data_IF_411953068891
#
_entry.id   IF_411953068891
#
_cell.length_a   1.000
_cell.length_b   1.000
_cell.length_c   1.000
_cell.angle_alpha   90.00
_cell.angle_beta   90.00
_cell.angle_gamma   90.00
#
_symmetry.space_group_name_H-M   'P 1'
#
loop_
_entity.id
_entity.type
_entity.pdbx_description
1 polymer ?
#
# COMPACT_ATOMS: atom_id res chain seq x y z
N UNK A 1 11.90 -108.63 33.56
CA UNK A 1 13.39 -108.29 33.68
C UNK A 1 13.56 -106.44 32.82
N UNK A 2 13.06 -105.91 33.46
CA UNK A 2 14.42 -104.79 33.91
C UNK A 2 14.49 -103.72 32.65
N UNK A 3 13.65 -102.64 32.63
CA UNK A 3 14.83 -101.09 32.62
C UNK A 3 16.15 -101.02 31.89
N UNK A 4 16.68 -99.94 31.63
CA UNK A 4 16.00 -98.24 31.56
C UNK A 4 17.21 -97.71 30.64
N UNK A 5 16.63 -96.60 30.03
CA UNK A 5 17.04 -95.12 30.29
C UNK A 5 18.99 -95.39 29.25
N UNK A 6 19.44 -94.05 28.76
CA UNK A 6 18.50 -92.57 28.40
C UNK A 6 19.84 -92.47 27.39
N UNK A 7 19.57 -91.34 26.49
CA UNK A 7 20.19 -90.41 25.49
C UNK A 7 21.36 -89.87 25.98
N UNK A 8 22.22 -89.37 24.91
CA UNK A 8 23.56 -89.11 25.27
C UNK A 8 22.95 -86.99 24.26
N UNK A 9 23.03 -86.09 25.33
CA UNK A 9 23.13 -84.59 25.12
C UNK A 9 23.43 -84.25 23.61
N UNK A 10 23.14 -83.23 23.52
CA UNK A 10 23.50 -81.58 22.91
C UNK A 10 24.15 -80.69 23.62
N UNK A 11 25.33 -79.85 22.72
CA UNK A 11 26.04 -78.93 24.05
C UNK A 11 25.41 -77.42 24.12
N UNK A 12 25.74 -77.34 25.21
CA UNK A 12 25.50 -75.76 25.99
C UNK A 12 26.55 -74.97 25.28
N UNK A 13 26.57 -73.67 24.82
CA UNK A 13 27.45 -72.44 23.91
C UNK A 13 27.31 -71.52 24.75
N UNK A 14 27.98 -71.14 25.51
CA UNK A 14 28.21 -69.93 26.42
C UNK A 14 29.20 -69.11 25.66
N UNK A 15 27.98 -68.39 25.01
CA UNK A 15 28.53 -66.99 24.59
C UNK A 15 28.56 -65.45 25.48
N UNK A 16 30.01 -65.05 25.61
CA UNK A 16 30.20 -64.05 25.97
C UNK A 16 29.90 -62.70 26.00
N UNK A 17 29.25 -61.82 26.15
CA UNK A 17 28.79 -60.37 25.90
C UNK A 17 29.73 -59.52 26.23
N UNK A 18 29.84 -58.15 24.83
CA UNK A 18 31.14 -57.27 25.43
C UNK A 18 31.21 -56.72 26.33
N UNK A 19 31.97 -55.85 26.49
CA UNK A 19 32.03 -55.03 27.86
C UNK A 19 31.03 -53.30 28.16
N UNK A 20 30.13 -53.20 26.93
CA UNK A 20 29.41 -52.06 26.83
C UNK A 20 27.84 -51.98 27.44
N UNK A 21 27.81 -53.71 27.40
CA UNK A 21 26.54 -53.89 28.21
C UNK A 21 26.66 -53.92 29.89
N UNK A 22 27.69 -53.85 30.51
CA UNK A 22 27.84 -53.63 32.01
C UNK A 22 26.97 -53.32 32.93
N UNK A 23 26.25 -51.77 32.51
CA UNK A 23 24.70 -51.24 32.84
C UNK A 23 23.81 -51.39 32.24
N UNK A 24 23.57 -52.37 31.52
CA UNK A 24 21.98 -52.59 30.56
C UNK A 24 21.87 -54.13 31.17
N UNK A 25 21.31 -54.22 31.87
CA UNK A 25 20.76 -55.29 33.32
C UNK A 25 19.19 -55.78 32.22
N UNK A 26 19.39 -56.79 32.09
CA UNK A 26 18.09 -56.82 31.33
C UNK A 26 17.12 -56.76 32.03
N UNK A 27 15.73 -56.00 31.56
CA UNK A 27 14.87 -55.41 32.28
C UNK A 27 13.69 -56.92 32.11
N UNK A 28 13.57 -57.68 33.47
CA UNK A 28 12.85 -58.68 33.18
C UNK A 28 10.99 -58.44 32.40
N UNK A 29 10.84 -57.16 32.81
CA UNK A 29 9.58 -56.49 32.24
C UNK A 29 9.61 -56.07 31.08
N UNK A 30 10.92 -56.03 30.04
CA UNK A 30 10.83 -55.24 28.94
C UNK A 30 10.88 -56.91 28.10
N UNK A 31 9.57 -57.45 27.94
CA UNK A 31 9.31 -58.79 27.25
C UNK A 31 8.72 -58.28 25.61
N UNK A 32 8.95 -58.87 24.53
CA UNK A 32 9.06 -58.43 23.11
C UNK A 32 7.18 -58.63 22.86
N UNK A 33 7.00 -59.63 23.55
CA UNK A 33 5.66 -59.30 24.05
C UNK A 33 4.52 -58.13 24.45
N UNK A 34 5.45 -57.35 24.77
CA UNK A 34 4.39 -56.23 25.53
C UNK A 34 4.41 -55.34 24.56
N UNK A 35 3.72 -54.30 23.58
CA UNK A 35 3.05 -53.44 22.90
C UNK A 35 3.38 -52.51 24.12
N UNK A 36 4.72 -52.06 23.76
CA UNK A 36 4.73 -50.45 24.78
C UNK A 36 3.80 -49.42 24.41
N UNK A 37 3.30 -49.23 23.09
CA UNK A 37 2.66 -48.40 22.44
C UNK A 37 1.11 -48.80 22.19
N UNK A 38 0.84 -49.69 23.32
CA UNK A 38 -0.59 -49.86 23.19
C UNK A 38 -1.33 -49.36 24.01
N UNK A 39 -2.00 -48.37 23.35
CA UNK A 39 -2.91 -46.90 24.23
C UNK A 39 -4.28 -47.84 24.90
N UNK A 40 -4.36 -48.29 26.16
CA UNK A 40 -4.99 -48.37 26.51
C UNK A 40 -6.42 -47.37 26.94
N UNK A 41 -7.35 -48.07 26.96
CA UNK A 41 -8.69 -47.47 27.10
C UNK A 41 -8.61 -46.71 28.02
N UNK A 42 -8.32 -45.12 28.70
CA UNK A 42 -8.44 -44.52 29.55
C UNK A 42 -9.94 -44.70 30.55
N UNK A 43 -9.95 -45.55 31.32
CA UNK A 43 -11.45 -45.70 32.07
C UNK A 43 -11.33 -44.69 33.13
N UNK A 44 -13.23 -44.94 33.81
CA UNK A 44 -12.84 -43.57 34.99
C UNK A 44 -12.56 -44.22 36.03
N UNK A 45 -12.61 -45.97 36.58
CA UNK A 45 -11.62 -46.43 37.78
C UNK A 45 -10.00 -46.09 37.68
N UNK A 46 -9.28 -45.44 36.27
CA UNK A 46 -8.14 -44.63 36.60
C UNK A 46 -8.04 -43.82 37.16
N UNK A 47 -8.82 -42.78 37.24
CA UNK A 47 -9.07 -41.57 37.53
C UNK A 47 -10.19 -41.29 38.80
N UNK A 48 -10.08 -42.36 39.95
CA UNK A 48 -10.88 -41.97 40.78
C UNK A 48 -10.82 -40.78 41.81
N UNK A 49 -10.32 -40.39 41.67
CA UNK A 49 -9.88 -37.91 42.03
C UNK A 49 -9.37 -37.33 40.74
N UNK A 50 -10.35 -36.63 40.88
CA UNK A 50 -10.18 -35.32 39.87
C UNK A 50 -9.12 -35.02 39.78
N UNK A 51 -8.41 -34.40 38.89
CA UNK A 51 -6.98 -33.52 38.67
C UNK A 51 -7.22 -32.28 39.78
N UNK A 52 -6.20 -32.31 40.48
CA UNK A 52 -6.11 -31.16 41.25
C UNK A 52 -6.49 -29.82 40.83
N UNK A 53 -6.17 -29.42 39.78
CA UNK A 53 -6.37 -28.56 39.32
C UNK A 53 -7.23 -28.33 37.81
N UNK A 54 -7.93 -27.52 38.07
CA UNK A 54 -8.60 -27.56 36.73
C UNK A 54 -8.06 -26.02 35.95
N UNK A 55 -7.73 -26.16 34.43
CA UNK A 55 -7.80 -25.02 33.64
C UNK A 55 -9.64 -24.68 33.16
N UNK A 56 -9.61 -23.63 33.16
CA UNK A 56 -10.78 -23.45 32.67
C UNK A 56 -10.96 -22.20 31.70
N UNK A 57 -11.26 -22.24 30.31
CA UNK A 57 -11.24 -20.97 29.70
C UNK A 57 -12.36 -21.18 29.29
N UNK A 58 -13.09 -19.70 29.08
CA UNK A 58 -14.45 -19.50 28.98
C UNK A 58 -14.42 -18.11 27.69
N UNK A 59 -14.71 -17.65 26.68
CA UNK A 59 -15.14 -16.39 25.85
C UNK A 59 -16.53 -16.67 25.63
N UNK A 60 -17.08 -14.97 25.97
CA UNK A 60 -18.29 -15.28 25.64
C UNK A 60 -18.34 -14.78 24.18
N UNK A 61 -19.36 -15.23 23.61
CA UNK A 61 -19.83 -15.40 21.86
C UNK A 61 -21.01 -14.76 21.38
N UNK A 62 -20.92 -13.67 20.23
CA UNK A 62 -22.32 -13.20 19.90
C UNK A 62 -23.10 -13.95 19.62
N UNK A 63 -24.58 -14.06 19.69
CA UNK A 63 -25.33 -14.97 19.41
C UNK A 63 -25.51 -15.97 18.13
N UNK A 64 -25.27 -15.10 16.61
CA UNK A 64 -25.34 -14.96 16.05
C UNK A 64 -23.97 -15.93 15.01
N UNK A 65 -22.79 -15.67 16.39
CA UNK A 65 -21.87 -16.63 15.41
C UNK A 65 -22.46 -18.46 16.06
N UNK A 66 -23.21 -18.88 16.33
CA UNK A 66 -23.19 -20.21 16.93
C UNK A 66 -22.92 -20.94 16.05
N UNK A 67 -23.97 -20.62 14.69
CA UNK A 67 -23.65 -22.04 13.63
C UNK A 67 -22.08 -22.04 13.01
N UNK A 68 -21.48 -21.03 12.95
CA UNK A 68 -20.05 -21.30 12.90
C UNK A 68 -19.29 -21.84 13.54
N UNK A 69 -19.60 -21.84 14.93
CA UNK A 69 -18.98 -22.26 16.20
C UNK A 69 -18.79 -23.80 16.32
N UNK A 70 -19.86 -24.01 15.47
CA UNK A 70 -20.26 -25.99 15.23
C UNK A 70 -19.10 -26.34 14.18
N UNK A 71 -19.07 -25.48 13.54
CA UNK A 71 -18.43 -26.22 12.15
C UNK A 71 -16.64 -25.48 12.59
N UNK A 72 -16.35 -24.56 13.21
CA UNK A 72 -14.93 -24.66 13.87
C UNK A 72 -14.42 -25.28 14.67
N UNK A 73 -15.04 -26.32 14.97
CA UNK A 73 -14.54 -27.64 15.77
C UNK A 73 -13.47 -28.39 15.31
N UNK A 74 -13.13 -28.53 13.62
CA UNK A 74 -11.72 -28.69 13.45
C UNK A 74 -10.51 -27.96 13.96
N UNK A 75 -10.54 -27.03 14.83
CA UNK A 75 -9.42 -26.79 15.20
C UNK A 75 -8.86 -27.53 16.34
N UNK A 76 -10.01 -28.31 16.79
CA UNK A 76 -9.11 -29.23 17.80
C UNK A 76 -8.59 -30.85 16.77
N UNK A 77 -8.18 -30.83 15.82
CA UNK A 77 -7.72 -31.33 15.67
C UNK A 77 -6.46 -31.67 14.83
N UNK A 78 -5.74 -32.35 15.63
CA UNK A 78 -3.95 -32.17 15.43
C UNK A 78 -4.01 -32.14 14.16
N UNK A 79 -2.93 -30.89 14.30
CA UNK A 79 -1.85 -30.69 13.02
C UNK A 79 -3.08 -29.39 12.34
N UNK A 80 -4.05 -28.54 12.48
CA UNK A 80 -4.66 -27.63 12.46
C UNK A 80 -4.57 -26.53 13.79
N UNK A 81 -4.10 -25.28 13.34
CA UNK A 81 -3.81 -24.17 14.09
C UNK A 81 -4.59 -22.91 13.66
N UNK A 82 -4.85 -21.96 13.94
CA UNK A 82 -5.55 -20.86 14.36
C UNK A 82 -4.29 -19.70 14.58
N UNK A 83 -4.58 -18.53 13.52
CA UNK A 83 -3.93 -17.55 13.97
C UNK A 83 -4.68 -15.73 13.70
N UNK A 84 -4.76 -15.06 13.65
CA UNK A 84 -5.34 -13.87 14.40
C UNK A 84 -4.74 -12.36 13.49
N UNK A 85 -4.65 -12.04 12.63
CA UNK A 85 -3.73 -11.19 11.86
C UNK A 85 -4.05 -10.23 12.07
N UNK A 86 -3.80 -9.21 12.72
CA UNK A 86 -4.16 -7.96 13.09
C UNK A 86 -3.92 -6.93 12.16
N UNK A 87 -4.84 -6.69 11.16
CA UNK A 87 -4.47 -5.42 10.20
C UNK A 87 -5.22 -4.25 10.13
N UNK A 88 -5.84 -3.55 11.41
CA UNK A 88 -6.27 -2.37 11.72
C UNK A 88 -4.87 -1.33 11.45
N UNK A 89 -4.16 -1.63 12.54
CA UNK A 89 -2.87 -0.47 12.49
C UNK A 89 -2.08 -0.40 11.64
N UNK A 90 -2.18 -0.89 10.36
CA UNK A 90 -1.46 -0.37 9.38
C UNK A 90 -1.35 0.82 8.39
N UNK A 91 -2.84 1.29 8.75
CA UNK A 91 -2.78 2.45 7.87
C UNK A 91 -3.79 3.16 8.55
N UNK A 92 -3.56 4.51 8.63
CA UNK A 92 -4.23 5.69 9.02
C UNK A 92 -5.57 6.08 8.53
N UNK A 93 -5.51 6.12 6.87
CA UNK A 93 -6.50 6.07 6.25
C UNK A 93 -7.37 5.05 6.09
N UNK A 94 -8.80 5.57 6.29
CA UNK A 94 -10.11 4.84 6.43
C UNK A 94 -9.72 4.37 4.70
N UNK A 95 -10.35 5.11 3.98
CA UNK A 95 -10.82 4.91 2.73
C UNK A 95 -9.25 4.31 2.61
N UNK A 96 -7.90 3.96 2.42
CA UNK A 96 -7.04 3.55 2.08
C UNK A 96 -6.90 1.90 2.54
N UNK A 97 -7.48 1.89 3.70
CA UNK A 97 -7.37 0.71 4.71
C UNK A 97 -8.39 -0.11 3.67
N UNK A 98 -10.29 0.58 3.31
CA UNK A 98 -10.70 -0.48 2.86
C UNK A 98 -10.27 -0.92 1.35
N UNK A 99 -9.42 -0.13 0.41
CA UNK A 99 -9.08 -0.44 -0.66
C UNK A 99 -7.82 -1.33 -0.59
N UNK A 100 -7.04 -1.37 0.15
CA UNK A 100 -6.19 -2.48 0.50
C UNK A 100 -6.75 -3.82 1.17
N UNK A 101 -7.65 -4.00 1.86
CA UNK A 101 -8.29 -5.23 2.43
C UNK A 101 -9.13 -5.72 1.91
N UNK A 102 -9.86 -4.51 0.39
CA UNK A 102 -10.72 -5.40 -1.06
C UNK A 102 -9.54 -6.28 -1.44
N UNK A 103 -8.13 -5.66 -1.92
CA UNK A 103 -7.36 -6.12 -2.52
C UNK A 103 -6.69 -7.37 -1.97
N UNK A 104 -7.00 -7.73 -1.11
CA UNK A 104 -6.38 -9.04 -0.29
C UNK A 104 -7.55 -10.11 -1.22
N UNK A 105 -8.91 -9.92 -1.27
CA UNK A 105 -9.59 -10.44 -1.60
C UNK A 105 -9.42 -10.85 -3.36
N UNK A 106 -9.16 -9.74 -3.75
CA UNK A 106 -8.62 -8.74 -5.40
C UNK A 106 -9.90 -8.85 -5.86
N UNK A 107 -10.03 -8.37 -7.35
CA UNK A 107 -11.14 -8.22 -7.93
C UNK A 107 -11.82 -9.04 -8.28
N UNK A 108 -13.09 -9.57 -8.09
CA UNK A 108 -14.04 -10.44 -8.47
C UNK A 108 -13.42 -12.08 -8.08
N UNK A 109 -12.88 -11.92 -6.86
CA UNK A 109 -12.34 -12.88 -5.93
C UNK A 109 -10.96 -13.71 -6.93
N UNK A 110 -10.45 -13.17 -7.21
CA UNK A 110 -9.25 -13.32 -8.53
C UNK A 110 -7.80 -14.09 -7.54
N UNK A 111 -7.49 -13.13 -6.62
CA UNK A 111 -6.75 -14.03 -5.11
C UNK A 111 -7.48 -15.88 -4.86
N UNK A 112 -8.24 -15.97 -4.40
CA UNK A 112 -9.21 -16.67 -4.34
C UNK A 112 -9.10 -17.97 -5.40
N UNK A 113 -9.69 -17.71 -6.72
CA UNK A 113 -9.55 -18.38 -7.27
C UNK A 113 -8.09 -18.72 -8.15
N UNK A 114 -7.13 -17.75 -7.69
CA UNK A 114 -5.61 -18.53 -7.63
C UNK A 114 -5.29 -19.53 -6.64
N UNK A 115 -5.66 -19.49 -5.79
CA UNK A 115 -6.15 -20.73 -4.81
C UNK A 115 -6.33 -21.76 -4.58
N UNK A 116 -7.45 -21.73 -5.48
CA UNK A 116 -8.62 -22.84 -6.25
C UNK A 116 -8.15 -23.32 -7.18
N UNK A 117 -7.20 -22.71 -8.20
CA UNK A 117 -6.68 -23.58 -8.97
C UNK A 117 -5.57 -24.13 -8.80
N UNK A 118 -4.53 -23.15 -7.68
CA UNK A 118 -3.26 -23.87 -7.03
C UNK A 118 -3.40 -25.41 -6.45
N UNK A 119 -4.93 -25.71 -5.68
CA UNK A 119 -5.67 -26.41 -4.77
C UNK A 119 -5.46 -27.72 -5.87
N UNK A 120 -6.34 -27.58 -6.71
CA UNK A 120 -6.33 -28.49 -8.52
C UNK A 120 -5.53 -28.91 -8.86
N UNK A 121 -4.26 -28.05 -9.08
CA UNK A 121 -3.07 -28.62 -10.15
C UNK A 121 -2.06 -29.18 -9.00
N UNK A 122 -2.30 -28.89 -7.87
CA UNK A 122 -1.59 -29.60 -6.61
C UNK A 122 -1.88 -31.12 -6.47
N UNK A 123 -2.97 -31.59 -7.03
CA UNK A 123 -3.38 -32.90 -7.06
C UNK A 123 -3.36 -33.50 -8.06
N UNK A 124 -2.94 -33.04 -9.42
CA UNK A 124 -2.26 -33.91 -10.40
C UNK A 124 -0.80 -34.36 -10.68
N UNK A 125 -0.76 -35.39 -10.18
CA UNK A 125 0.65 -35.87 -10.44
C UNK A 125 1.73 -35.61 -11.62
N UNK A 126 1.12 -35.38 -12.60
CA UNK A 126 2.12 -35.15 -13.28
C UNK A 126 2.66 -33.66 -13.67
N UNK A 127 2.39 -32.59 -13.15
CA UNK A 127 2.41 -31.45 -13.05
C UNK A 127 3.12 -31.02 -12.05
N UNK A 128 3.07 -31.70 -10.62
CA UNK A 128 4.17 -31.78 -9.49
C UNK A 128 5.43 -30.71 -9.66
N UNK A 129 6.16 -31.14 -10.48
CA UNK A 129 7.61 -30.98 -11.07
C UNK A 129 7.35 -29.52 -11.67
N UNK A 130 6.78 -29.35 -12.19
CA UNK A 130 6.98 -28.03 -13.01
C UNK A 130 5.96 -26.49 -12.81
N UNK A 131 6.54 -25.35 -13.18
CA UNK A 131 6.03 -24.74 -13.00
C UNK A 131 4.42 -23.95 -13.29
N UNK A 132 3.81 -23.68 -12.39
CA UNK A 132 2.14 -23.38 -12.56
C UNK A 132 1.77 -21.77 -13.06
N UNK A 133 2.82 -21.61 -13.33
CA UNK A 133 2.68 -19.90 -13.65
C UNK A 133 1.28 -19.99 -14.85
N UNK A 134 1.44 -20.48 -15.99
CA UNK A 134 1.03 -20.75 -17.25
C UNK A 134 -0.19 -20.63 -16.88
N UNK A 135 -0.68 -21.26 -15.73
CA UNK A 135 -2.27 -21.82 -15.61
C UNK A 135 -2.79 -20.51 -14.65
N UNK A 136 -2.04 -19.52 -13.94
CA UNK A 136 -2.46 -19.11 -12.92
C UNK A 136 -2.94 -17.71 -13.22
N UNK A 137 -4.05 -16.62 -13.51
CA UNK A 137 -4.21 -15.66 -13.37
C UNK A 137 -3.41 -14.46 -13.45
N UNK A 138 -2.61 -14.02 -14.39
CA UNK A 138 -1.62 -12.74 -14.18
C UNK A 138 -2.09 -11.20 -14.14
N UNK A 139 -2.67 -10.64 -13.41
CA UNK A 139 -2.91 -9.64 -13.01
C UNK A 139 -1.93 -8.45 -13.57
N UNK A 140 -2.06 -8.07 -14.70
CA UNK A 140 -0.65 -7.01 -14.91
C UNK A 140 -1.25 -5.74 -14.91
N UNK A 141 -0.30 -5.40 -12.92
CA UNK A 141 -0.75 -4.32 -12.39
C UNK A 141 -0.35 -3.10 -13.32
N UNK A 142 -1.35 -2.56 -13.94
CA UNK A 142 -1.34 -1.05 -14.66
C UNK A 142 -0.73 0.43 -14.21
N UNK A 143 0.06 -0.04 -13.21
CA UNK A 143 0.55 1.34 -12.49
C UNK A 143 1.36 2.38 -13.09
N UNK A 144 0.41 2.92 -14.12
CA UNK A 144 0.73 4.39 -14.75
C UNK A 144 1.09 5.52 -13.60
N UNK A 145 2.47 5.71 -13.91
CA UNK A 145 2.68 7.02 -13.00
C UNK A 145 2.39 7.99 -13.15
N UNK A 146 1.52 8.66 -12.65
CA UNK A 146 0.79 9.93 -12.88
C UNK A 146 1.78 10.94 -12.46
N UNK A 147 2.08 11.93 -12.99
CA UNK A 147 3.50 12.99 -12.35
C UNK A 147 2.67 13.63 -11.12
N UNK A 148 3.05 13.83 -10.05
CA UNK A 148 2.59 14.72 -9.22
C UNK A 148 2.34 16.26 -9.42
N UNK A 149 1.57 16.97 -9.64
CA UNK A 149 2.16 18.33 -9.34
C UNK A 149 2.47 18.82 -8.44
N UNK A 150 4.04 19.44 -8.78
CA UNK A 150 4.65 20.00 -7.36
C UNK A 150 3.66 21.25 -6.93
N UNK A 151 2.87 20.77 -5.31
CA UNK A 151 2.35 22.42 -5.01
C UNK A 151 3.43 22.60 -4.51
N UNK A 152 3.86 24.37 -4.93
CA UNK A 152 4.62 25.03 -4.05
C UNK A 152 3.38 25.15 -2.89
N UNK A 153 4.32 25.37 -1.63
CA UNK A 153 3.99 25.46 0.12
C UNK A 153 4.08 26.87 -0.30
N UNK A 154 2.63 27.51 -0.22
CA UNK A 154 2.57 28.57 0.58
C UNK A 154 2.79 28.91 2.12
N UNK A 155 3.38 30.64 2.24
CA UNK A 155 4.52 30.71 3.35
C UNK A 155 2.86 30.59 3.98
N UNK A 156 3.07 30.36 5.74
CA UNK A 156 2.19 30.03 6.63
C UNK A 156 1.98 31.54 7.13
N UNK A 157 0.89 32.01 7.17
CA UNK A 157 0.67 32.99 7.72
C UNK A 157 -0.72 32.86 8.85
N UNK A 158 -0.49 33.47 9.90
CA UNK A 158 -1.20 33.09 10.96
C UNK A 158 -2.56 34.26 10.88
N UNK A 159 -2.44 35.40 9.76
CA UNK A 159 -3.52 36.10 9.24
C UNK A 159 -4.08 35.55 8.18
N UNK A 160 -5.61 35.90 8.09
CA UNK A 160 -6.53 35.23 7.04
C UNK A 160 -6.10 36.22 5.95
N UNK A 161 -5.81 35.89 5.09
CA UNK A 161 -6.41 37.47 3.58
C UNK A 161 -7.84 37.87 3.91
N UNK A 162 -7.04 39.54 3.43
CA UNK A 162 -8.79 40.00 3.24
C UNK A 162 -9.62 39.88 2.36
N UNK A 163 -10.97 39.54 2.94
CA UNK A 163 -11.92 39.31 2.05
C UNK A 163 -12.00 40.01 0.79
N UNK A 164 -12.14 39.79 -0.38
CA UNK A 164 -12.60 40.39 -1.36
C UNK A 164 -13.64 41.45 -1.56
N UNK A 165 -14.17 42.90 -1.64
CA UNK A 165 -14.97 43.65 -1.66
C UNK A 165 -16.02 43.38 -2.13
N UNK A 166 -17.17 43.49 -1.62
CA UNK A 166 -18.66 42.94 -2.70
C UNK A 166 -18.34 44.61 -3.50
N UNK A 167 -19.00 43.95 -4.86
CA UNK A 167 -19.37 44.88 -5.76
C UNK A 167 -20.09 46.34 -5.29
N UNK A 168 -20.78 46.63 -3.90
CA UNK A 168 -21.45 47.76 -3.48
C UNK A 168 -20.47 48.42 -2.80
N UNK A 169 -19.50 47.68 -2.08
CA UNK A 169 -17.89 48.28 -1.55
C UNK A 169 -17.14 48.79 -2.29
N UNK A 170 -17.00 48.54 -3.76
CA UNK A 170 -16.11 48.60 -4.86
C UNK A 170 -16.95 49.85 -5.52
N UNK A 171 -18.32 50.17 -5.81
CA UNK A 171 -18.99 51.55 -6.15
C UNK A 171 -19.21 52.24 -5.09
N UNK A 172 -18.88 52.05 -3.71
CA UNK A 172 -19.17 53.11 -2.87
C UNK A 172 -17.98 53.88 -2.59
N UNK A 173 -17.00 52.65 -2.91
CA UNK A 173 -15.49 53.45 -3.04
C UNK A 173 -14.82 54.24 -4.26
N UNK A 174 -15.84 54.16 -4.90
CA UNK A 174 -15.78 54.50 -6.36
C UNK A 174 -16.69 55.67 -6.59
N UNK A 175 -17.07 56.04 -5.65
CA UNK A 175 -18.41 57.00 -5.42
C UNK A 175 -19.42 57.01 -6.77
N UNK A 176 -19.27 56.13 -7.61
CA UNK A 176 -19.83 55.64 -8.73
C UNK A 176 -21.55 55.43 -7.90
N UNK A 177 -21.40 54.68 -7.01
CA UNK A 177 -22.78 54.16 -6.34
C UNK A 177 -23.53 54.98 -6.19
N UNK A 178 -23.53 56.29 -6.07
CA UNK A 178 -24.18 57.44 -5.53
C UNK A 178 -24.42 58.08 -7.05
N UNK A 179 -24.08 58.15 -8.05
CA UNK A 179 -24.41 58.22 -9.18
C UNK A 179 -25.44 57.99 -9.74
N UNK A 180 -26.30 58.86 -10.41
CA UNK A 180 -27.72 58.33 -11.28
C UNK A 180 -27.17 58.10 -12.51
N UNK A 181 -28.44 57.17 -13.35
CA UNK A 181 -27.83 56.62 -14.60
C UNK A 181 -27.57 57.51 -15.77
N UNK A 182 -28.19 58.73 -15.51
CA UNK A 182 -28.21 59.66 -16.28
C UNK A 182 -26.90 60.55 -16.27
N UNK A 183 -26.23 60.66 -14.64
CA UNK A 183 -24.87 61.00 -15.24
C UNK A 183 -23.57 60.42 -15.36
N UNK A 184 -24.13 58.70 -14.97
CA UNK A 184 -22.95 57.71 -15.20
C UNK A 184 -23.07 57.46 -16.92
N UNK A 185 -23.92 57.84 -18.02
CA UNK A 185 -23.94 57.81 -19.33
C UNK A 185 -23.09 59.57 -19.68
N UNK A 186 -23.31 60.26 -18.90
CA UNK A 186 -23.11 61.95 -19.60
C UNK A 186 -21.15 61.11 -19.66
N UNK A 187 -21.03 60.79 -18.11
CA UNK A 187 -19.21 60.43 -17.94
C UNK A 187 -19.03 59.22 -18.87
N UNK A 188 -19.14 58.32 -19.24
CA UNK A 188 -18.93 57.45 -20.17
C UNK A 188 -18.93 58.10 -21.84
N UNK A 189 -19.75 59.13 -21.86
CA UNK A 189 -19.78 59.65 -23.44
C UNK A 189 -18.34 60.68 -23.63
N UNK A 190 -18.53 61.13 -21.99
CA UNK A 190 -17.18 62.25 -22.35
C UNK A 190 -15.86 61.44 -22.25
N UNK A 191 -15.79 59.91 -21.20
CA UNK A 191 -14.68 59.54 -21.41
C UNK A 191 -14.58 58.80 -23.17
N UNK A 192 -15.74 58.67 -23.56
CA UNK A 192 -15.43 58.51 -24.91
C UNK A 192 -14.84 59.29 -25.84
N UNK A 193 -15.33 60.52 -26.30
CA UNK A 193 -15.03 61.61 -26.73
C UNK A 193 -13.52 62.16 -26.11
N UNK A 194 -13.44 61.91 -25.12
CA UNK A 194 -11.80 62.00 -24.84
C UNK A 194 -10.38 61.25 -25.36
N UNK A 195 -11.01 59.57 -25.35
CA UNK A 195 -10.49 58.76 -25.86
C UNK A 195 -10.30 58.91 -27.25
N UNK A 196 -11.65 59.52 -28.39
CA UNK A 196 -11.43 59.81 -29.37
C UNK A 196 -10.34 60.86 -29.75
N UNK A 197 -10.07 61.87 -28.98
CA UNK A 197 -9.42 62.87 -29.38
C UNK A 197 -8.13 62.86 -28.93
N UNK A 198 -7.90 61.46 -27.99
CA UNK A 198 -6.32 61.23 -28.04
C UNK A 198 -6.11 60.33 -28.68
N UNK A 199 -6.93 59.40 -29.66
CA UNK A 199 -7.01 58.81 -30.93
C UNK A 199 -6.69 59.60 -32.02
N UNK A 200 -7.01 60.67 -32.22
CA UNK A 200 -7.05 61.52 -33.38
C UNK A 200 -5.78 61.91 -33.34
N UNK A 201 -5.03 62.84 -32.27
CA UNK A 201 -4.16 63.21 -31.81
C UNK A 201 -2.83 62.24 -32.54
N UNK A 202 -2.85 61.13 -31.81
CA UNK A 202 -1.93 59.95 -31.84
C UNK A 202 -1.58 59.91 -33.10
N UNK A 203 -2.84 59.75 -34.21
CA UNK A 203 -2.89 59.67 -35.63
C UNK A 203 -2.26 60.39 -36.17
N UNK A 204 -2.65 62.19 -35.69
CA UNK A 204 -1.93 63.43 -36.15
C UNK A 204 -0.42 63.46 -35.59
N UNK A 205 -0.12 63.20 -34.45
CA UNK A 205 1.35 62.91 -34.08
C UNK A 205 2.46 61.73 -34.65
N UNK A 206 1.70 60.51 -34.78
CA UNK A 206 2.22 59.82 -36.33
C UNK A 206 1.89 59.97 -37.85
N UNK A 207 1.26 60.45 -38.23
CA UNK A 207 1.47 61.36 -39.54
C UNK A 207 2.07 62.81 -39.95
N UNK A 208 2.30 63.60 -38.39
CA UNK A 208 3.55 64.27 -38.78
C UNK A 208 4.82 63.83 -38.47
N UNK A 209 5.10 62.91 -37.79
CA UNK A 209 6.10 61.91 -37.25
C UNK A 209 6.72 61.26 -38.83
N UNK A 210 5.83 61.04 -39.46
CA UNK A 210 6.04 60.03 -41.19
C UNK A 210 6.13 61.37 -42.14
N UNK A 211 6.13 62.82 -42.15
CA UNK A 211 6.21 63.46 -43.15
C UNK A 211 7.59 64.60 -42.30
N UNK A 212 8.18 64.39 -41.15
CA UNK A 212 9.78 64.84 -41.11
C UNK A 212 10.78 63.46 -42.06
N UNK A 213 10.82 64.08 -42.80
CA UNK A 213 12.57 62.98 -43.26
C UNK A 213 13.49 62.35 -42.21
N UNK A 214 13.48 61.26 -41.60
CA UNK A 214 14.27 61.30 -41.32
C UNK A 214 15.69 61.49 -41.40
N UNK A 215 16.43 61.92 -40.18
CA UNK A 215 17.69 62.70 -39.88
C UNK A 215 18.64 61.94 -40.68
N UNK A 216 19.55 61.88 -41.66
CA UNK A 216 20.26 61.34 -42.33
C UNK A 216 21.93 61.41 -41.19
N UNK A 217 22.26 60.39 -40.79
CA UNK A 217 23.45 61.10 -40.04
C UNK A 217 24.62 60.96 -41.39
N UNK A 218 24.65 62.29 -41.16
CA UNK A 218 26.07 63.14 -42.65
C UNK A 218 27.08 62.70 -41.53
N UNK A 219 28.21 62.09 -42.24
CA UNK A 219 29.09 61.93 -41.68
C UNK A 219 30.22 63.33 -41.25
N UNK A 220 30.72 63.62 -40.29
CA UNK A 220 31.33 64.73 -39.78
C UNK A 220 32.43 64.97 -40.69
N UNK A 221 32.13 66.11 -41.47
CA UNK A 221 33.27 65.94 -42.30
C UNK A 221 34.95 66.35 -41.43
N UNK A 222 35.63 65.46 -41.74
CA UNK A 222 36.78 65.89 -41.16
C UNK A 222 37.66 67.21 -41.41
N UNK A 223 37.83 68.18 -40.90
CA UNK A 223 38.30 69.45 -40.74
C UNK A 223 39.87 68.91 -41.15
N UNK A 224 40.39 69.14 -42.73
CA UNK A 224 42.23 68.84 -42.49
C UNK A 224 42.65 69.96 -41.50
N UNK A 225 43.51 69.73 -41.44
CA UNK A 225 44.61 70.40 -40.37
C UNK A 225 45.12 71.30 -41.48
N UNK A 226 45.11 72.33 -41.93
CA UNK A 226 46.19 73.37 -42.45
C UNK A 226 47.24 73.15 -42.07
N UNK A 227 47.94 72.07 -43.18
CA UNK A 227 49.69 72.22 -43.18
C UNK A 227 50.00 74.07 -43.63
N UNK A 228 50.40 74.78 -42.70
CA UNK A 228 51.41 76.13 -43.02
C UNK A 228 52.39 75.50 -43.69
N UNK A 229 52.48 76.20 -45.14
CA UNK A 229 53.77 75.88 -45.79
C UNK A 229 54.08 77.28 -45.97
N UNK A 230 55.13 77.49 -45.52
CA UNK A 230 56.17 78.60 -45.87
C UNK A 230 57.19 79.13 -47.05
N UNK A 231 56.94 80.17 -47.47
CA UNK A 231 57.75 81.11 -48.59
C UNK A 231 57.24 81.91 -49.23
N UNK A 232 57.98 83.24 -48.74
CA UNK A 232 58.07 84.30 -49.71
C UNK A 232 57.02 85.41 -49.82
#
# INVERSE_FOLDING_TARGET
MAEENSTNTPSDATSSKPKSKKYRKDKPWDNEDIDHWKIDPFTREDNPYSFTEESSFATLFPKYRENYLKEAVKILDDGVSCDIIKIGNMIRSKERFVKRRQRLIGPNGSTLKELMIKRELAKDPKLKNESWDRFLPHFKKQNVKRPKKQIKKKEYTPFPPPQTPRKIDLQLESGEYFLKPKEKAAREMEKKKEKRKENTLKRKAEREKAFIPPVEDVPKRKKRKAKTDSSQ
#
